data_IF_794456172050
#
_entry.id   IF_794456172050
#
_cell.length_a   1.000
_cell.length_b   1.000
_cell.length_c   1.000
_cell.angle_alpha   90.00
_cell.angle_beta   90.00
_cell.angle_gamma   90.00
#
_symmetry.space_group_name_H-M   'P 1'
#
loop_
_entity.id
_entity.type
_entity.pdbx_description
1 polymer ?
#
# COMPACT_ATOMS: atom_id res chain seq x y z
N UNK A 1 5.92 -16.69 12.72
CA UNK A 1 6.62 -15.90 12.18
C UNK A 1 5.22 -14.89 11.09
N UNK A 2 4.98 -13.78 11.36
CA UNK A 2 3.88 -13.50 10.69
C UNK A 2 3.89 -12.77 9.54
N UNK A 3 3.39 -13.34 8.41
CA UNK A 3 3.21 -12.97 7.21
C UNK A 3 3.16 -11.34 6.83
N UNK A 4 2.55 -10.78 7.95
CA UNK A 4 2.53 -9.57 7.45
C UNK A 4 3.72 -8.36 7.72
N UNK A 5 4.89 -9.26 8.48
CA UNK A 5 5.94 -7.79 8.25
C UNK A 5 6.72 -8.46 6.40
N UNK A 6 6.55 -9.21 6.12
CA UNK A 6 6.92 -9.88 4.71
C UNK A 6 6.49 -8.57 3.49
N UNK A 7 5.41 -8.18 4.02
CA UNK A 7 4.93 -6.84 2.91
C UNK A 7 6.00 -5.74 3.32
N UNK A 8 5.94 -5.50 1.65
CA UNK A 8 7.21 -4.53 1.55
C UNK A 8 6.04 -3.28 1.28
N UNK A 9 6.47 -2.23 1.77
CA UNK A 9 5.31 -0.62 1.58
C UNK A 9 6.23 -0.21 1.23
N UNK A 10 5.64 0.15 -0.20
CA UNK A 10 6.85 1.53 -1.20
C UNK A 10 5.23 2.56 -1.23
N UNK A 11 5.71 3.78 -0.84
CA UNK A 11 5.53 5.61 -1.20
C UNK A 11 5.58 5.63 -2.66
N UNK A 12 4.21 6.10 -3.21
CA UNK A 12 5.14 6.57 -4.61
C UNK A 12 3.38 7.96 -4.87
N UNK A 13 4.38 8.46 -5.62
CA UNK A 13 3.41 9.93 -6.17
C UNK A 13 2.84 9.58 -7.21
N UNK A 14 2.95 8.30 -8.10
CA UNK A 14 2.51 7.85 -9.23
C UNK A 14 2.27 6.60 -9.24
N UNK A 15 0.76 6.28 -10.14
CA UNK A 15 0.01 4.91 -9.78
C UNK A 15 0.89 3.74 -10.49
N UNK A 16 1.14 2.74 -9.60
CA UNK A 16 2.07 1.67 -10.38
C UNK A 16 1.62 0.80 -11.65
N UNK A 17 0.22 0.62 -11.80
CA UNK A 17 -0.27 0.44 -13.19
C UNK A 17 -0.41 1.53 -14.53
N UNK A 18 -0.79 2.43 -14.20
CA UNK A 18 -0.81 3.48 -15.17
C UNK A 18 0.05 4.71 -15.50
N UNK A 19 0.97 4.63 -14.83
CA UNK A 19 1.84 5.63 -14.36
C UNK A 19 1.47 7.01 -14.38
N UNK A 20 0.19 7.42 -14.24
CA UNK A 20 -0.58 8.30 -13.74
C UNK A 20 0.04 8.97 -12.14
N UNK A 21 -0.08 10.54 -12.53
CA UNK A 21 0.13 11.04 -10.95
C UNK A 21 -1.04 10.36 -10.02
N UNK A 22 -0.62 10.91 -8.63
CA UNK A 22 -1.76 10.66 -7.69
C UNK A 22 -2.91 11.92 -7.75
N UNK A 23 -3.45 12.08 -7.35
CA UNK A 23 -4.09 13.42 -6.90
C UNK A 23 -3.38 14.44 -5.77
N UNK A 24 -3.64 15.54 -6.10
CA UNK A 24 -3.02 16.82 -5.62
C UNK A 24 -3.37 16.33 -4.17
N UNK A 25 -2.18 16.17 -3.11
CA UNK A 25 -2.33 15.81 -1.39
C UNK A 25 -2.16 14.65 -1.44
N UNK A 26 -2.35 13.70 -2.47
CA UNK A 26 -2.65 12.00 -2.22
C UNK A 26 -1.46 11.58 -2.50
N UNK A 27 -0.91 9.95 -2.28
CA UNK A 27 -0.09 8.97 -2.58
C UNK A 27 -0.35 7.41 -2.81
N UNK A 28 0.16 6.78 -3.79
CA UNK A 28 0.04 5.72 -3.64
C UNK A 28 0.73 4.87 -2.89
N UNK A 29 0.07 3.83 -1.73
CA UNK A 29 0.84 2.82 -1.27
C UNK A 29 1.22 2.07 -1.69
N UNK A 30 1.73 1.45 -2.08
CA UNK A 30 1.86 -0.04 -2.67
C UNK A 30 2.38 -1.37 -2.56
N UNK A 31 1.66 -2.35 -1.80
CA UNK A 31 2.15 -3.28 -1.15
C UNK A 31 2.61 -4.32 -2.29
N UNK A 32 3.55 -5.40 -1.71
CA UNK A 32 4.26 -6.35 -2.12
C UNK A 32 4.23 -6.95 -0.94
N UNK A 33 3.30 -8.60 -1.83
CA UNK A 33 3.87 -9.43 -0.45
C UNK A 33 4.08 -10.79 -1.42
N UNK A 34 5.73 -11.36 -1.54
CA UNK A 34 5.59 -12.16 -2.43
C UNK A 34 5.97 -12.13 -4.11
N UNK A 35 4.94 -12.39 -4.40
CA UNK A 35 4.25 -12.51 -6.26
C UNK A 35 2.81 -11.72 -6.29
N UNK A 36 2.36 -11.32 -5.44
CA UNK A 36 1.27 -10.42 -5.34
C UNK A 36 1.94 -9.30 -4.61
N UNK A 37 0.40 -8.44 -5.82
CA UNK A 37 1.12 -6.78 -5.71
C UNK A 37 -0.11 -6.32 -5.43
N UNK A 38 -0.65 -5.24 -4.37
CA UNK A 38 -2.08 -4.53 -4.47
C UNK A 38 -1.34 -3.13 -3.90
N UNK A 39 -2.11 -2.04 -4.55
CA UNK A 39 -1.57 -0.29 -3.98
C UNK A 39 -3.24 0.20 -3.67
N UNK A 40 -3.64 1.17 -3.10
CA UNK A 40 -4.02 1.76 -2.70
C UNK A 40 -4.08 3.18 -2.82
N UNK A 41 -4.58 4.45 -2.99
CA UNK A 41 -4.77 5.51 -2.83
C UNK A 41 -4.85 6.09 -1.24
N UNK A 42 -3.91 6.85 -0.90
CA UNK A 42 -4.52 7.75 0.36
C UNK A 42 -3.95 9.30 0.22
N UNK A 43 -4.69 9.86 1.11
CA UNK A 43 -4.18 11.13 1.24
C UNK A 43 -3.26 11.58 2.04
N UNK A 44 -1.89 12.41 1.81
CA UNK A 44 -0.94 12.53 2.44
C UNK A 44 -0.39 12.78 3.94
N UNK A 45 -2.09 13.77 4.37
CA UNK A 45 -2.27 14.20 5.60
C UNK A 45 -2.90 12.99 6.65
N UNK A 46 -3.07 11.84 6.01
CA UNK A 46 -3.81 10.78 6.45
C UNK A 46 -2.41 9.64 7.17
N UNK A 47 -1.54 9.70 5.38
CA UNK A 47 -0.44 9.62 5.61
C UNK A 47 0.61 9.65 7.03
N UNK A 48 0.38 10.54 6.89
CA UNK A 48 1.25 11.60 8.04
C UNK A 48 1.16 10.88 9.13
N UNK A 49 -0.48 10.32 9.28
CA UNK A 49 -0.91 9.71 10.77
C UNK A 49 -1.15 8.43 11.00
N UNK A 50 -0.06 7.83 9.76
CA UNK A 50 -0.48 6.42 9.80
C UNK A 50 1.25 6.13 10.44
N UNK A 51 1.15 4.81 11.08
CA UNK A 51 2.43 3.98 11.46
C UNK A 51 2.80 2.67 10.12
N UNK A 52 3.96 2.52 9.84
CA UNK A 52 4.13 1.87 8.84
C UNK A 52 3.56 0.33 9.39
N UNK A 53 3.10 0.59 10.55
CA UNK A 53 2.49 -0.82 10.72
C UNK A 53 1.19 -1.43 10.15
N UNK A 54 0.48 0.25 10.77
CA UNK A 54 -1.05 0.23 10.21
C UNK A 54 -1.14 -0.26 8.66
N UNK A 55 -0.26 0.65 7.77
CA UNK A 55 0.04 0.03 6.27
C UNK A 55 -0.22 -1.00 6.25
N UNK A 56 1.21 -1.72 6.52
CA UNK A 56 1.63 -3.19 5.93
C UNK A 56 0.23 -3.79 6.48
N UNK A 57 -0.62 -3.77 7.80
CA UNK A 57 -1.85 -4.39 7.96
C UNK A 57 -3.05 -4.48 7.19
N UNK A 58 -2.83 -2.95 6.76
CA UNK A 58 -4.04 -2.85 5.72
C UNK A 58 -3.68 -3.39 4.28
N UNK A 59 -2.63 -3.20 3.69
CA UNK A 59 -2.11 -3.86 2.52
C UNK A 59 -2.32 -5.21 2.45
N UNK A 60 -1.89 -5.94 3.65
CA UNK A 60 -2.05 -7.48 3.72
C UNK A 60 -3.13 -7.74 3.84
N UNK A 61 -4.34 -7.15 4.27
CA UNK A 61 -5.69 -7.03 4.59
C UNK A 61 -6.03 -7.53 3.04
N UNK A 62 -5.64 -6.57 2.65
CA UNK A 62 -5.80 -6.24 0.88
C UNK A 62 -5.50 -7.47 -0.35
N UNK A 63 -3.92 -7.66 -0.06
CA UNK A 63 -3.13 -8.88 -0.68
C UNK A 63 -3.69 -10.27 -0.43
N UNK A 64 -4.32 -10.29 0.54
CA UNK A 64 -4.85 -11.39 1.55
C UNK A 64 -6.47 -11.72 0.55
N UNK A 65 -7.24 -10.80 1.10
CA UNK A 65 -8.77 -11.04 0.58
C UNK A 65 -8.78 -11.25 -0.68
N UNK A 66 -8.06 -10.70 -1.30
CA UNK A 66 -7.94 -11.64 -3.08
C UNK A 66 -7.91 -12.78 -3.43
N UNK A 67 -7.71 -13.54 -1.97
CA UNK A 67 -7.46 -15.10 -2.06
C UNK A 67 -7.99 -16.38 -1.15
N UNK A 68 -9.61 -15.44 -1.23
CA UNK A 68 -10.64 -16.92 -0.87
C UNK A 68 -11.79 -17.04 -1.76
#
# INVERSE_FOLDING_TARGET
MSKQKDVIVTLSKKHPKTGEPAQTGHMFVIGVLGHKTDWYEIDTEKLNNLKNEDLQRDLFALLHKRTH
#
